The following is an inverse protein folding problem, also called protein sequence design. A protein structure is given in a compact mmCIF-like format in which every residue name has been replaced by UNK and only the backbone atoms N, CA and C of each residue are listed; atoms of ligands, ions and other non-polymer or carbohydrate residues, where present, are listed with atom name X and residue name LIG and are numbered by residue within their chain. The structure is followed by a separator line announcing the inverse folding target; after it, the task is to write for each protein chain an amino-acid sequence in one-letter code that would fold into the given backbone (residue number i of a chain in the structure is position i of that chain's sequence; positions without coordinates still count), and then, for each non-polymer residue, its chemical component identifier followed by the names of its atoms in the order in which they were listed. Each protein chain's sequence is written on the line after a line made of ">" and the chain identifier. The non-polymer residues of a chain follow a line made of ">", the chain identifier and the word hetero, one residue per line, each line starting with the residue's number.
data_IF_311837327841
#
_entry.id   IF_311837327841
#
_cell.length_a   1.000
_cell.length_b   1.000
_cell.length_c   1.000
_cell.angle_alpha   90.00
_cell.angle_beta   90.00
_cell.angle_gamma   90.00
#
_symmetry.space_group_name_H-M   'P 1'
#
loop_
_entity.id
_entity.type
_entity.pdbx_description
1 polymer ?
#
# COMPACT_ATOMS: atom_id res chain seq x y z
N UNK A 1 51.17 26.19 67.80
CA UNK A 1 49.98 24.67 67.10
C UNK A 1 50.00 25.06 65.57
N UNK A 2 50.25 24.31 64.59
CA UNK A 2 50.16 24.25 63.40
C UNK A 2 48.64 24.00 63.54
N UNK A 3 47.51 24.37 62.06
CA UNK A 3 46.77 24.35 61.46
C UNK A 3 46.84 24.24 60.00
N UNK A 4 46.74 22.64 59.49
CA UNK A 4 46.65 22.36 58.22
C UNK A 4 45.24 22.43 57.44
N UNK A 5 45.51 23.26 56.57
CA UNK A 5 44.13 23.73 55.69
C UNK A 5 44.24 22.45 54.72
N UNK A 6 43.14 21.66 54.50
CA UNK A 6 43.03 20.14 53.79
C UNK A 6 41.92 20.66 52.99
N UNK A 7 43.14 21.25 51.50
CA UNK A 7 41.97 21.23 50.15
C UNK A 7 40.79 20.45 49.85
N UNK A 8 39.72 20.31 49.50
CA UNK A 8 39.01 19.03 49.12
C UNK A 8 38.85 19.49 47.77
N UNK A 9 39.35 18.96 46.88
CA UNK A 9 39.40 18.51 45.38
C UNK A 9 38.29 17.77 44.91
N UNK A 10 36.83 18.89 44.65
CA UNK A 10 35.67 17.63 43.98
C UNK A 10 36.48 17.50 42.49
N UNK A 11 36.20 16.14 42.22
CA UNK A 11 36.74 15.69 40.97
C UNK A 11 34.93 15.58 40.38
N UNK A 12 34.45 16.57 39.40
CA UNK A 12 33.13 16.33 39.05
C UNK A 12 33.26 15.27 38.08
N UNK A 13 33.08 14.44 37.82
CA UNK A 13 33.02 13.03 37.14
C UNK A 13 31.62 13.55 36.19
N UNK A 14 31.87 13.79 35.03
CA UNK A 14 30.54 14.39 33.57
C UNK A 14 30.32 12.77 32.97
N UNK A 15 29.71 12.53 33.23
CA UNK A 15 28.98 10.97 32.56
C UNK A 15 28.68 11.76 31.03
N UNK A 16 29.25 11.69 30.41
CA UNK A 16 28.79 12.02 28.68
C UNK A 16 27.59 10.62 28.09
N UNK A 17 26.48 11.07 28.09
CA UNK A 17 25.32 10.12 28.02
C UNK A 17 25.94 10.33 26.26
N UNK A 18 26.51 9.71 26.34
CA UNK A 18 26.28 9.33 24.20
C UNK A 18 24.62 8.61 24.82
N UNK A 19 23.76 9.83 23.74
CA UNK A 19 22.77 9.15 23.23
C UNK A 19 23.13 8.82 21.79
N UNK A 20 23.48 7.26 21.33
CA UNK A 20 22.99 6.66 20.17
C UNK A 20 21.61 7.00 19.75
N UNK A 21 21.54 7.75 18.31
CA UNK A 21 20.33 7.75 17.87
C UNK A 21 19.92 6.96 16.76
N UNK A 22 19.23 5.74 17.32
CA UNK A 22 19.45 4.56 16.50
C UNK A 22 18.46 5.60 15.66
N UNK A 23 19.44 5.08 14.55
CA UNK A 23 18.27 5.98 13.12
C UNK A 23 17.57 4.14 12.84
N UNK A 24 16.15 4.49 12.93
CA UNK A 24 15.16 3.25 12.37
C UNK A 24 14.92 2.88 11.34
N UNK A 25 14.85 2.00 10.49
CA UNK A 25 14.50 1.60 9.39
C UNK A 25 13.19 2.09 9.01
N UNK A 26 13.09 3.49 7.96
CA UNK A 26 11.91 3.76 7.93
C UNK A 26 10.93 3.17 6.61
N UNK A 27 10.61 2.11 6.57
CA UNK A 27 9.45 1.99 5.75
C UNK A 27 7.96 2.05 5.94
N UNK A 28 7.52 3.25 4.44
CA UNK A 28 6.42 4.19 4.83
C UNK A 28 5.42 2.79 3.68
N UNK A 29 4.56 2.33 4.10
CA UNK A 29 3.52 2.07 3.67
C UNK A 29 2.51 2.91 3.10
N UNK A 30 2.09 2.48 1.50
CA UNK A 30 1.64 3.54 0.71
C UNK A 30 0.36 2.97 0.21
N UNK A 31 0.30 1.60 0.36
CA UNK A 31 -1.17 0.77 0.42
C UNK A 31 -1.08 -0.89 1.16
N UNK A 32 -1.39 -1.19 1.57
CA UNK A 32 -3.77 -0.64 1.84
C UNK A 32 -2.97 0.73 3.16
N UNK A 33 -4.59 1.30 2.95
CA UNK A 33 -4.54 1.89 3.88
C UNK A 33 -5.58 1.47 4.91
N UNK A 34 -4.76 2.01 6.05
CA UNK A 34 -5.92 1.08 7.17
C UNK A 34 -7.26 1.44 7.36
N UNK A 35 -7.85 0.22 7.87
CA UNK A 35 -9.45 0.36 7.89
C UNK A 35 -10.07 0.70 6.44
N UNK A 36 -9.63 0.32 5.74
CA UNK A 36 -9.88 0.46 3.84
C UNK A 36 -11.03 -0.96 3.45
N UNK A 37 -11.68 -0.49 2.92
CA UNK A 37 -13.04 -1.99 2.33
C UNK A 37 -12.54 -2.13 0.92
N UNK A 38 -12.49 -3.44 0.77
CA UNK A 38 -12.25 -3.39 -0.75
C UNK A 38 -13.24 -4.47 -0.90
N UNK A 39 -13.18 -4.62 -2.64
CA UNK A 39 -13.90 -6.08 -3.16
C UNK A 39 -13.21 -6.71 -4.44
N UNK A 40 -11.90 -6.61 -3.87
CA UNK A 40 -11.21 -7.09 -4.52
C UNK A 40 -10.79 -8.92 -3.97
N UNK A 41 -9.80 -9.71 -4.66
CA UNK A 41 -10.12 -11.18 -4.04
C UNK A 41 -8.05 -10.85 -3.35
N UNK A 42 -7.45 -10.29 -4.15
CA UNK A 42 -6.00 -10.28 -3.92
C UNK A 42 -5.54 -8.66 -3.60
N UNK A 43 -4.94 -8.44 -2.80
CA UNK A 43 -4.21 -6.84 -2.30
C UNK A 43 -2.70 -6.75 -2.44
N UNK A 44 -2.35 -5.32 -3.54
CA UNK A 44 -0.99 -5.68 -3.46
C UNK A 44 -0.36 -4.55 -2.63
N UNK A 45 0.19 -5.34 -1.74
CA UNK A 45 0.93 -4.20 -0.48
C UNK A 45 2.37 -3.12 -1.33
N UNK A 46 2.05 -1.98 -1.37
CA UNK A 46 2.91 -1.63 -1.81
C UNK A 46 3.91 -0.10 -0.88
N UNK A 47 5.03 -0.54 -0.44
CA UNK A 47 6.07 0.47 0.60
C UNK A 47 7.47 1.00 0.02
N UNK A 48 7.63 2.24 0.39
CA UNK A 48 9.08 2.44 0.25
C UNK A 48 10.01 2.63 1.77
N UNK A 49 10.95 1.93 1.26
CA UNK A 49 12.12 1.66 2.23
C UNK A 49 13.29 2.54 2.01
N UNK A 50 14.45 3.33 3.09
CA UNK A 50 15.45 3.50 2.70
C UNK A 50 16.40 2.37 3.38
N UNK A 51 16.26 1.42 3.33
CA UNK A 51 17.04 -0.01 3.16
C UNK A 51 16.64 -1.29 2.45
N UNK A 52 17.82 -2.13 2.11
CA UNK A 52 17.25 -3.18 1.78
C UNK A 52 16.71 -4.46 2.42
N UNK A 53 16.62 -4.38 3.73
CA UNK A 53 16.53 -5.56 4.58
C UNK A 53 15.27 -5.91 4.13
N UNK A 54 15.05 -7.36 4.40
CA UNK A 54 13.50 -8.46 4.18
C UNK A 54 12.74 -7.43 4.98
N UNK A 55 11.46 -7.07 4.00
CA UNK A 55 10.28 -7.14 5.39
C UNK A 55 9.87 -8.70 5.77
N UNK A 56 9.13 -8.45 7.00
CA UNK A 56 8.17 -9.46 6.94
C UNK A 56 6.60 -8.95 7.07
N UNK A 57 6.10 -9.94 5.99
CA UNK A 57 4.89 -9.90 6.21
C UNK A 57 4.03 -10.24 6.59
N UNK A 58 2.88 -10.66 7.62
CA UNK A 58 2.12 -11.62 8.35
C UNK A 58 0.59 -11.05 7.74
N UNK A 59 -0.09 -12.15 7.86
CA UNK A 59 -1.84 -11.83 7.41
C UNK A 59 -2.61 -13.03 7.72
N UNK A 60 -2.87 -12.96 8.51
CA UNK A 60 -3.94 -13.58 9.62
C UNK A 60 -3.19 -14.53 9.65
N UNK A 61 -2.21 -14.69 10.79
CA UNK A 61 -1.24 -15.20 11.52
C UNK A 61 0.14 -16.45 10.17
N UNK A 62 0.14 -16.09 9.02
CA UNK A 62 0.65 -16.32 7.88
C UNK A 62 1.90 -15.52 7.79
N UNK A 63 2.99 -15.57 7.83
CA UNK A 63 4.19 -14.95 7.45
C UNK A 63 4.54 -15.15 6.40
N UNK A 64 5.51 -14.38 5.64
CA UNK A 64 6.10 -14.29 4.27
C UNK A 64 7.65 -12.92 4.17
N UNK A 65 8.45 -13.48 4.05
CA UNK A 65 9.45 -13.16 3.87
C UNK A 65 10.02 -12.59 2.46
N UNK A 66 9.74 -10.73 2.37
CA UNK A 66 10.07 -10.39 0.96
C UNK A 66 11.29 -9.65 0.97
N UNK A 67 12.28 -9.52 -0.01
CA UNK A 67 13.01 -8.78 -0.47
C UNK A 67 12.42 -7.60 -1.20
N UNK A 68 13.19 -6.08 -0.91
CA UNK A 68 13.15 -5.22 -1.96
C UNK A 68 13.48 -5.25 -2.93
N UNK A 69 12.67 -4.68 -4.18
CA UNK A 69 13.51 -4.02 -5.25
C UNK A 69 14.22 -2.66 -4.83
N UNK A 70 15.05 -2.77 -5.72
CA UNK A 70 16.11 -1.32 -6.24
C UNK A 70 15.12 -0.25 -6.59
N UNK A 71 14.94 1.12 -6.14
CA UNK A 71 14.74 2.45 -7.02
C UNK A 71 15.06 3.66 -6.60
N UNK A 72 14.70 4.36 -7.52
CA UNK A 72 15.49 6.02 -7.17
C UNK A 72 14.13 7.03 -6.85
N UNK A 73 14.48 7.57 -5.71
CA UNK A 73 13.43 8.72 -5.95
C UNK A 73 13.78 9.91 -6.65
N UNK A 74 12.71 10.65 -6.54
CA UNK A 74 12.94 11.83 -7.92
C UNK A 74 14.41 12.82 -7.67
N UNK A 75 14.26 13.05 -6.46
CA UNK A 75 16.00 13.52 -6.24
C UNK A 75 17.24 12.51 -6.25
N UNK A 76 16.98 11.38 -6.97
CA UNK A 76 17.65 10.33 -7.51
C UNK A 76 18.44 9.64 -6.04
N UNK A 77 18.20 9.70 -5.02
CA UNK A 77 18.79 9.02 -4.39
C UNK A 77 18.27 7.52 -4.07
N UNK A 78 19.15 6.63 -3.73
CA UNK A 78 18.25 5.43 -3.25
C UNK A 78 17.95 4.69 -2.60
N UNK A 79 16.71 4.18 -2.95
CA UNK A 79 15.69 3.53 -1.96
C UNK A 79 15.05 2.03 -2.61
N UNK A 80 14.23 1.68 -1.92
CA UNK A 80 14.04 0.39 -2.18
C UNK A 80 12.18 0.17 -2.06
N UNK A 81 11.91 -0.40 -2.68
CA UNK A 81 10.06 -0.77 -2.67
C UNK A 81 9.70 -2.43 -2.49
N UNK A 82 8.72 -2.19 -1.18
CA UNK A 82 8.18 -3.25 -1.33
C UNK A 82 7.17 -3.83 -1.93
N UNK A 83 6.50 -4.88 -2.60
CA UNK A 83 5.53 -5.53 -3.21
C UNK A 83 5.11 -6.62 -3.07
N UNK A 84 4.13 -6.75 -2.96
CA UNK A 84 3.62 -8.01 -2.27
C UNK A 84 2.36 -8.36 -3.17
N UNK A 85 1.79 -9.23 -3.41
CA UNK A 85 0.12 -9.66 -3.64
C UNK A 85 0.09 -10.85 -2.38
N UNK A 86 -0.52 -10.27 -1.74
CA UNK A 86 -1.28 -11.10 -0.60
C UNK A 86 -3.26 -11.22 -0.92
N UNK A 87 -3.37 -12.74 -0.75
CA UNK A 87 -5.37 -12.97 -0.51
C UNK A 87 -5.71 -12.66 0.18
N UNK A 88 -7.04 -11.96 0.19
CA UNK A 88 -8.16 -11.74 1.04
C UNK A 88 -8.68 -12.95 1.71
N UNK A 89 -9.09 -13.11 2.54
CA UNK A 89 -10.43 -13.78 2.95
C UNK A 89 -11.19 -12.79 3.16
N UNK A 90 -12.93 -13.33 3.27
CA UNK A 90 -14.21 -12.72 3.57
C UNK A 90 -14.19 -11.85 4.83
N UNK A 91 -14.28 -10.29 4.61
CA UNK A 91 -14.36 -10.00 6.21
C UNK A 91 -12.99 -9.43 6.40
N UNK A 92 -12.71 -9.57 7.59
CA UNK A 92 -11.49 -8.57 8.35
C UNK A 92 -10.38 -9.09 8.16
N UNK A 93 -9.45 -8.98 7.54
CA UNK A 93 -7.39 -9.45 7.55
C UNK A 93 -7.03 -8.47 8.22
N UNK A 94 -6.09 -9.09 9.23
CA UNK A 94 -5.31 -7.95 9.47
C UNK A 94 -3.96 -8.37 8.70
N UNK A 95 -2.99 -7.64 8.61
CA UNK A 95 -1.66 -7.79 7.77
C UNK A 95 -0.94 -6.80 8.58
N UNK A 96 0.25 -7.54 9.42
CA UNK A 96 1.17 -7.14 10.20
C UNK A 96 2.44 -6.53 9.22
N UNK A 97 3.39 -5.76 9.25
CA UNK A 97 3.79 -5.56 8.50
C UNK A 97 5.54 -5.32 9.32
N UNK A 98 6.56 -5.94 9.12
CA UNK A 98 7.81 -5.87 10.08
C UNK A 98 9.19 -5.83 9.28
N UNK A 99 10.10 -4.27 9.89
CA UNK A 99 10.71 -4.46 9.32
C UNK A 99 11.91 -3.93 10.14
N UNK A 100 13.34 -4.67 10.32
CA UNK A 100 13.61 -3.87 11.73
C UNK A 100 12.69 -4.16 13.33
N UNK A 101 12.81 -2.54 13.94
CA UNK A 101 12.31 -2.31 14.56
C UNK A 101 10.91 -1.83 14.07
N UNK A 102 10.51 -0.99 12.93
CA UNK A 102 9.33 -0.71 12.71
C UNK A 102 8.33 -1.99 12.87
N UNK A 103 6.93 -1.92 13.35
CA UNK A 103 6.20 -2.34 13.01
C UNK A 103 4.95 -1.99 12.99
N UNK A 104 4.10 -2.08 11.68
CA UNK A 104 2.92 -1.82 11.64
C UNK A 104 1.84 -2.86 11.31
N UNK A 105 0.42 -2.71 11.60
CA UNK A 105 -0.44 -3.19 11.52
C UNK A 105 -1.74 -2.48 10.46
N UNK A 106 -2.07 -3.30 9.51
CA UNK A 106 -3.12 -2.76 8.84
C UNK A 106 -4.60 -3.77 9.15
N UNK A 107 -5.40 -2.97 8.62
CA UNK A 107 -7.07 -3.94 9.17
C UNK A 107 -7.30 -3.12 7.56
N UNK A 108 -7.91 -4.78 6.70
CA UNK A 108 -8.56 -4.66 5.33
C UNK A 108 -10.12 -5.27 5.31
N UNK A 109 -10.65 -4.85 5.04
CA UNK A 109 -12.26 -5.51 4.85
C UNK A 109 -12.54 -5.79 3.89
N UNK A 110 -12.39 -7.04 3.55
CA UNK A 110 -12.93 -7.70 2.18
C UNK A 110 -14.31 -8.04 2.32
N UNK A 111 -15.10 -7.16 1.31
CA UNK A 111 -16.52 -7.34 1.07
C UNK A 111 -16.61 -8.15 -0.62
N UNK A 112 -17.78 -9.02 -0.81
CA UNK A 112 -17.89 -10.11 -2.16
C UNK A 112 -18.75 -9.19 -2.53
N UNK A 113 -19.52 -8.31 -2.25
CA UNK A 113 -20.04 -7.09 -2.94
C UNK A 113 -20.21 -5.73 -2.10
N UNK A 114 -19.66 -4.90 -2.86
CA UNK A 114 -20.17 -3.63 -2.52
C UNK A 114 -21.14 -3.25 -1.96
N UNK A 115 -21.32 -3.30 -0.45
CA UNK A 115 -22.61 -2.80 0.24
C UNK A 115 -23.24 -1.46 -0.08
N UNK A 116 -24.15 -1.59 -0.61
CA UNK A 116 -25.22 -0.43 -0.94
C UNK A 116 -24.78 1.26 -1.43
N UNK A 117 -24.88 1.28 -2.51
CA UNK A 117 -24.95 2.84 -3.13
C UNK A 117 -24.85 4.22 -2.21
N UNK A 118 -23.80 4.48 -2.20
CA UNK A 118 -23.33 5.45 -1.97
C UNK A 118 -22.79 6.12 -3.18
N UNK A 119 -22.25 6.93 -4.37
CA UNK A 119 -21.43 6.62 -5.12
C UNK A 119 -19.61 6.85 -5.08
N UNK A 120 -19.38 5.47 -4.81
CA UNK A 120 -18.04 4.51 -4.33
C UNK A 120 -17.14 4.94 -5.43
N UNK A 121 -17.40 5.83 -6.65
CA UNK A 121 -16.46 5.85 -7.63
C UNK A 121 -15.52 6.82 -7.21
N UNK A 122 -15.75 7.63 -6.42
CA UNK A 122 -14.34 8.82 -5.99
C UNK A 122 -13.53 8.64 -4.98
N UNK A 123 -14.03 7.36 -4.44
CA UNK A 123 -12.88 6.51 -2.93
C UNK A 123 -11.64 5.66 -3.49
N UNK A 124 -12.03 4.87 -4.56
CA UNK A 124 -11.63 3.44 -5.10
C UNK A 124 -10.62 4.12 -6.50
N UNK A 125 -10.88 5.24 -6.67
CA UNK A 125 -9.98 5.98 -7.95
C UNK A 125 -8.91 6.27 -7.27
N UNK A 126 -8.09 6.24 -5.93
CA UNK A 126 -6.98 6.56 -5.55
C UNK A 126 -5.70 6.07 -6.20
N UNK A 127 -5.93 5.43 -6.98
CA UNK A 127 -4.56 4.90 -7.90
C UNK A 127 -4.60 5.22 -9.36
N UNK A 128 -5.73 5.90 -9.73
CA UNK A 128 -6.02 6.38 -11.11
C UNK A 128 -5.68 7.80 -11.26
N UNK A 129 -6.04 8.36 -9.52
CA UNK A 129 -6.56 9.58 -10.24
C UNK A 129 -5.59 10.63 -9.02
N UNK A 130 -4.81 9.82 -8.15
CA UNK A 130 -3.70 10.89 -7.48
C UNK A 130 -1.94 10.95 -8.57
N UNK A 131 -1.70 12.27 -8.69
CA UNK A 131 -0.60 12.24 -9.64
C UNK A 131 0.28 11.45 -8.81
N UNK A 132 0.61 12.04 -7.49
CA UNK A 132 1.82 11.68 -7.18
C UNK A 132 2.17 9.41 -6.93
N UNK A 133 0.87 8.74 -6.34
CA UNK A 133 0.80 7.73 -6.14
C UNK A 133 1.02 7.20 -7.80
N UNK A 134 0.21 7.53 -9.16
CA UNK A 134 0.67 7.20 -9.92
C UNK A 134 1.66 7.36 -10.72
N UNK A 135 2.56 8.01 -10.40
CA UNK A 135 4.12 8.03 -10.30
C UNK A 135 5.12 7.38 -9.75
N UNK A 136 4.60 7.06 -8.75
CA UNK A 136 5.37 5.79 -8.09
C UNK A 136 4.93 4.11 -8.78
N UNK A 137 4.25 3.88 -9.27
CA UNK A 137 3.34 2.26 -9.98
C UNK A 137 4.29 2.48 -11.43
N UNK A 138 4.45 4.16 -11.55
CA UNK A 138 4.77 4.19 -13.59
C UNK A 138 6.00 3.69 -14.01
N UNK A 139 7.17 3.80 -12.46
CA UNK A 139 8.37 3.43 -12.71
C UNK A 139 8.86 2.56 -12.70
N UNK A 140 7.60 1.62 -12.38
CA UNK A 140 8.35 0.58 -12.54
C UNK A 140 7.10 -0.40 -13.58
N UNK A 141 5.97 -0.01 -13.64
CA UNK A 141 5.18 -0.75 -14.20
C UNK A 141 4.79 0.16 -15.64
N UNK A 142 4.66 -0.03 -16.78
CA UNK A 142 3.96 0.23 -17.91
C UNK A 142 2.54 -0.04 -18.00
N UNK A 143 1.59 0.65 -18.07
CA UNK A 143 0.22 0.76 -18.24
C UNK A 143 -0.52 1.67 -19.07
N UNK A 144 -0.49 0.76 -20.88
CA UNK A 144 -0.62 1.02 -21.57
C UNK A 144 -1.83 0.49 -22.55
N UNK A 145 -1.67 -0.96 -22.26
CA UNK A 145 -2.52 -2.06 -22.62
C UNK A 145 -3.55 -2.33 -21.52
N UNK A 146 -4.76 -3.37 -22.41
CA UNK A 146 -5.82 -3.37 -21.66
C UNK A 146 -5.13 -4.73 -20.36
N UNK A 147 -4.21 -5.34 -20.47
CA UNK A 147 -3.26 -6.53 -19.93
C UNK A 147 -2.76 -6.01 -18.58
N UNK A 148 -2.93 -4.85 -18.94
CA UNK A 148 -2.05 -4.34 -17.36
C UNK A 148 -3.40 -3.59 -16.40
N UNK A 149 -4.63 -3.63 -16.80
CA UNK A 149 -5.90 -3.49 -16.27
C UNK A 149 -6.17 -4.62 -15.15
N UNK A 150 -6.07 -5.71 -15.87
CA UNK A 150 -6.13 -7.18 -15.63
C UNK A 150 -5.16 -7.67 -14.31
N UNK A 151 -4.11 -7.37 -14.25
CA UNK A 151 -3.03 -7.31 -13.38
C UNK A 151 -3.28 -6.88 -12.26
N UNK A 152 -3.84 -5.97 -12.20
CA UNK A 152 -4.48 -5.28 -10.52
C UNK A 152 -5.79 -5.26 -10.34
N UNK A 153 -7.31 -5.89 -11.41
CA UNK A 153 -8.23 -5.92 -11.39
C UNK A 153 -8.61 -7.55 -11.80
N UNK A 154 -7.66 -8.73 -11.65
CA UNK A 154 -8.40 -9.86 -12.35
C UNK A 154 -9.31 -10.71 -11.36
N UNK A 155 -9.84 -10.29 -10.26
CA UNK A 155 -10.85 -10.81 -10.22
C UNK A 155 -12.46 -10.14 -10.56
N UNK A 156 -12.16 -9.16 -11.36
CA UNK A 156 -13.46 -8.48 -12.28
C UNK A 156 -13.69 -9.50 -12.99
N UNK A 157 -13.03 -10.63 -13.24
CA UNK A 157 -12.41 -11.49 -14.75
C UNK A 157 -13.07 -13.02 -14.40
N UNK A 158 -13.10 -13.11 -12.91
CA UNK A 158 -13.39 -14.17 -12.08
C UNK A 158 -14.60 -14.80 -11.79
N UNK A 159 -15.83 -13.62 -11.78
CA UNK A 159 -17.21 -14.06 -11.07
C UNK A 159 -18.06 -14.88 -12.14
N UNK A 160 -18.99 -15.22 -10.94
CA UNK A 160 -19.64 -16.05 -11.29
C UNK A 160 -20.73 -15.07 -13.04
N UNK A 161 -20.87 -14.30 -12.17
CA UNK A 161 -21.63 -13.84 -13.26
C UNK A 161 -20.96 -12.17 -14.22
N UNK A 162 -20.14 -12.69 -14.98
CA UNK A 162 -19.24 -11.53 -15.32
C UNK A 162 -19.71 -11.10 -16.75
N UNK A 163 -20.55 -9.83 -17.02
CA UNK A 163 -20.59 -9.14 -18.47
C UNK A 163 -19.89 -8.92 -19.22
N UNK A 164 -20.45 -9.36 -20.70
CA UNK A 164 -19.86 -9.75 -22.03
C UNK A 164 -18.26 -8.46 -22.06
N UNK A 165 -18.68 -7.72 -21.89
CA UNK A 165 -17.61 -7.00 -22.18
C UNK A 165 -16.02 -6.77 -21.28
N UNK A 166 -16.41 -7.05 -20.32
CA UNK A 166 -15.35 -7.48 -19.10
C UNK A 166 -14.61 -8.51 -19.22
N UNK A 167 -15.58 -9.49 -19.93
CA UNK A 167 -14.84 -11.36 -19.85
C UNK A 167 -14.08 -10.98 -21.31
N UNK A 168 -14.32 -10.02 -21.83
CA UNK A 168 -13.29 -9.77 -23.59
C UNK A 168 -12.14 -8.77 -23.24
N UNK A 169 -12.09 -8.03 -22.28
CA UNK A 169 -11.27 -7.50 -21.70
C UNK A 169 -10.91 -6.35 -22.28
N UNK A 170 -13.03 -5.41 -22.70
CA UNK A 170 -13.22 -4.23 -23.49
C UNK A 170 -13.36 -3.80 -22.19
N UNK A 171 -12.73 -3.35 -21.14
CA UNK A 171 -12.61 -2.03 -20.06
C UNK A 171 -13.17 -0.79 -20.74
N UNK A 172 -13.10 -0.21 -21.66
CA UNK A 172 -13.12 0.87 -21.84
C UNK A 172 -14.74 0.98 -22.47
N UNK A 173 -15.01 -0.11 -22.52
CA UNK A 173 -16.65 0.31 -23.22
C UNK A 173 -17.36 0.79 -22.06
N UNK A 174 -16.87 0.90 -20.55
CA UNK A 174 -17.40 1.51 -19.53
C UNK A 174 -16.68 2.57 -19.48
N UNK A 175 -15.50 2.41 -18.94
CA UNK A 175 -14.45 3.16 -18.59
C UNK A 175 -13.77 4.30 -19.19
N UNK A 176 -13.79 5.87 -19.31
CA UNK A 176 -12.52 6.64 -19.75
C UNK A 176 -11.85 6.74 -19.38
N UNK A 177 -10.79 6.80 -20.83
CA UNK A 177 -9.16 6.82 -20.39
C UNK A 177 -8.31 8.10 -19.64
N UNK A 178 -9.28 9.03 -20.38
CA UNK A 178 -8.96 10.58 -19.90
C UNK A 178 -9.61 11.22 -18.86
N UNK A 179 -10.33 10.70 -18.30
CA UNK A 179 -11.42 10.94 -16.87
C UNK A 179 -10.90 9.85 -15.85
N UNK A 180 -9.42 9.32 -15.65
CA UNK A 180 -9.13 8.80 -14.60
C UNK A 180 -9.80 7.20 -14.44
N UNK A 181 -10.08 6.93 -15.52
CA UNK A 181 -11.26 5.61 -15.54
C UNK A 181 -12.21 5.43 -15.35
N UNK A 182 -12.62 6.87 -14.77
CA UNK A 182 -14.36 6.55 -13.98
C UNK A 182 -15.36 6.14 -15.29
N UNK A 183 -16.13 5.37 -15.10
CA UNK A 183 -17.07 4.89 -15.82
C UNK A 183 -18.20 6.29 -16.93
N UNK A 184 -18.52 6.03 -17.59
CA UNK A 184 -18.94 7.14 -18.49
C UNK A 184 -20.37 7.58 -18.33
N UNK A 185 -21.02 6.03 -17.69
CA UNK A 185 -22.32 6.69 -17.37
C UNK A 185 -21.93 6.03 -15.86
N UNK A 186 -23.30 6.20 -14.61
CA UNK A 186 -23.89 5.87 -13.69
C UNK A 186 -24.15 4.41 -14.15
N UNK A 187 -23.56 3.47 -13.33
CA UNK A 187 -23.88 1.92 -12.89
C UNK A 187 -25.47 1.54 -13.05
N UNK A 188 -26.31 2.53 -12.58
CA UNK A 188 -27.78 1.93 -13.19
C UNK A 188 -27.91 2.30 -13.97
N UNK A 189 -27.70 3.13 -14.49
CA UNK A 189 -27.94 3.56 -16.50
C UNK A 189 -27.44 2.61 -17.43
N UNK A 190 -26.43 1.84 -17.27
CA UNK A 190 -25.46 1.00 -17.69
C UNK A 190 -26.54 -0.78 -17.37
N UNK A 191 -27.09 -0.94 -15.95
CA UNK A 191 -27.60 -1.92 -16.01
C UNK A 191 -28.83 -1.86 -16.93
N UNK A 192 -29.86 -0.73 -16.94
CA UNK A 192 -30.98 -0.64 -17.52
C UNK A 192 -31.27 -0.43 -19.04
N UNK A 193 -29.35 -0.28 -20.03
CA UNK A 193 -29.62 -0.06 -21.23
C UNK A 193 -29.91 -1.60 -21.56
N UNK A 194 -30.07 -2.83 -21.01
CA UNK A 194 -29.90 -4.42 -21.33
C UNK A 194 -30.98 -5.06 -20.27
N UNK A 195 -31.40 -4.59 -19.45
CA UNK A 195 -32.33 -5.36 -18.47
C UNK A 195 -33.71 -4.13 -18.06
N UNK A 196 -34.88 -4.58 -18.87
CA UNK A 196 -35.41 -3.85 -18.13
C UNK A 196 -36.39 -4.60 -17.23
#
# INVERSE_FOLDING_TARGET
>A
MKIINRFFIAFTFTVALFFSVNTYATINILFPKDNQTVAVSDIHIVGISDTDKNVVIEIDGEGYTKSLLPSFSRDGKKQYMLMSILKLDSGKNEITITQGDFQKTIVVDKVESPVVIEDWTEKLSSFHSSGSKKDVCKKCHKFQNIKDCVNCHKDKLLGKWVHKPVKEARCFKCHQRENEFKPAQPFSGTCLSCHN
#
